data_IF_126423781216
#
_entry.id   IF_126423781216
#
_cell.length_a   1.000
_cell.length_b   1.000
_cell.length_c   1.000
_cell.angle_alpha   90.00
_cell.angle_beta   90.00
_cell.angle_gamma   90.00
#
_symmetry.space_group_name_H-M   'P 1'
#
loop_
_entity.id
_entity.type
_entity.pdbx_description
1 polymer ?
#
# COMPACT_ATOMS: atom_id res chain seq x y z
N UNK A 1 -17.91 27.75 -14.76
CA UNK A 1 -18.25 28.31 -13.36
C UNK A 1 -19.14 26.84 -12.88
N UNK A 2 -18.58 26.02 -11.92
CA UNK A 2 -17.40 26.19 -11.23
C UNK A 2 -16.68 25.12 -10.57
N UNK A 3 -15.34 24.58 -10.83
CA UNK A 3 -14.49 24.79 -9.36
C UNK A 3 -15.09 23.95 -8.30
N UNK A 4 -14.57 23.12 -8.25
CA UNK A 4 -14.38 22.27 -7.05
C UNK A 4 -15.20 21.28 -6.16
N UNK A 5 -14.26 20.29 -6.17
CA UNK A 5 -14.44 19.29 -4.97
C UNK A 5 -13.58 18.25 -4.84
N UNK A 6 -12.04 17.83 -5.13
CA UNK A 6 -11.09 17.11 -4.68
C UNK A 6 -10.44 17.29 -3.81
N UNK A 7 -11.13 16.91 -2.45
CA UNK A 7 -10.07 16.55 -1.04
C UNK A 7 -10.56 15.68 -0.21
N UNK A 8 -9.75 14.94 0.19
CA UNK A 8 -10.27 14.41 1.60
C UNK A 8 -10.28 12.97 1.42
N UNK A 9 -9.55 11.95 1.38
CA UNK A 9 -9.29 10.99 2.09
C UNK A 9 -7.80 11.08 2.74
N UNK A 10 -7.28 11.49 3.33
CA UNK A 10 -6.80 12.24 4.01
C UNK A 10 -6.77 10.93 5.62
N UNK A 11 -6.11 9.87 5.57
CA UNK A 11 -5.93 9.01 7.48
C UNK A 11 -6.25 10.10 8.38
N UNK A 12 -7.03 9.41 8.78
CA UNK A 12 -7.58 9.89 10.59
C UNK A 12 -5.91 9.23 11.51
N UNK A 13 -4.70 9.88 11.38
CA UNK A 13 -3.67 9.78 12.23
C UNK A 13 -4.13 10.63 13.57
N UNK A 14 -4.27 9.20 14.30
CA UNK A 14 -4.52 9.95 16.13
C UNK A 14 -3.14 10.65 16.20
N UNK A 15 -3.73 11.97 17.02
CA UNK A 15 -2.65 12.93 17.31
C UNK A 15 -1.91 11.91 18.83
N UNK A 16 -1.38 11.35 18.82
CA UNK A 16 -0.57 10.79 20.00
C UNK A 16 -0.03 12.52 21.00
N UNK A 17 -0.17 12.16 21.80
CA UNK A 17 0.78 13.00 22.50
C UNK A 17 2.17 12.73 22.35
N UNK A 18 3.09 13.59 22.18
CA UNK A 18 5.05 13.85 22.39
C UNK A 18 5.37 13.34 23.61
N UNK A 19 6.27 12.66 24.12
CA UNK A 19 7.20 12.12 25.02
C UNK A 19 7.88 13.55 25.84
N UNK A 20 7.87 13.62 27.30
CA UNK A 20 8.62 14.48 27.50
C UNK A 20 9.63 14.63 27.53
N UNK A 21 10.90 15.29 26.88
CA UNK A 21 11.77 15.50 26.66
C UNK A 21 12.79 15.38 28.23
N UNK A 22 13.82 14.93 28.25
CA UNK A 22 14.67 14.11 29.45
C UNK A 22 15.25 16.03 29.09
N UNK A 23 15.31 17.02 30.21
CA UNK A 23 16.00 18.32 30.95
C UNK A 23 17.69 18.13 31.58
N UNK A 24 18.13 18.65 31.49
CA UNK A 24 19.80 18.15 32.13
C UNK A 24 19.88 18.65 33.24
N UNK A 25 20.96 18.03 34.05
CA UNK A 25 21.84 18.75 34.73
C UNK A 25 22.02 17.81 36.25
N UNK A 26 22.81 17.52 37.10
CA UNK A 26 24.57 18.05 36.13
C UNK A 26 25.18 17.28 36.74
N UNK A 27 27.01 17.18 36.34
CA UNK A 27 27.90 16.27 35.77
C UNK A 27 28.76 16.26 37.56
N UNK A 28 28.78 15.39 37.28
CA UNK A 28 29.69 14.81 39.09
C UNK A 28 30.88 14.49 38.91
N UNK A 29 32.12 14.99 39.01
CA UNK A 29 33.64 14.77 38.79
C UNK A 29 34.05 13.74 39.72
N UNK A 30 33.97 12.19 39.49
CA UNK A 30 34.58 11.45 40.49
C UNK A 30 35.43 10.60 39.18
N UNK A 31 37.28 11.18 39.87
CA UNK A 31 38.34 10.46 39.98
C UNK A 31 39.07 9.93 38.82
N UNK A 32 40.08 10.19 38.07
CA UNK A 32 41.03 9.02 37.46
C UNK A 32 41.36 7.83 38.13
N UNK A 33 40.82 6.57 37.88
CA UNK A 33 41.07 5.50 38.01
C UNK A 33 42.10 5.01 37.21
N UNK A 34 43.33 4.93 36.88
CA UNK A 34 43.91 4.13 35.73
C UNK A 34 44.10 2.50 36.20
N UNK A 35 43.26 1.45 35.72
CA UNK A 35 43.49 -0.11 35.93
C UNK A 35 43.94 -0.34 34.52
N UNK A 36 44.93 -1.05 34.45
CA UNK A 36 45.88 -1.95 33.41
C UNK A 36 44.80 -2.57 32.28
N UNK A 37 45.75 -2.80 31.13
CA UNK A 37 45.40 -3.23 29.69
C UNK A 37 45.49 -4.60 30.31
N UNK A 38 43.84 -5.47 30.37
CA UNK A 38 44.14 -7.07 30.38
C UNK A 38 43.84 -6.96 28.85
N UNK A 39 44.44 -7.60 27.48
CA UNK A 39 44.60 -8.17 26.59
C UNK A 39 43.41 -9.80 26.45
N UNK A 40 42.33 -9.54 26.69
CA UNK A 40 41.14 -10.84 26.66
C UNK A 40 41.17 -10.37 25.19
N UNK A 41 41.29 -11.75 24.81
CA UNK A 41 41.28 -12.82 23.45
C UNK A 41 39.71 -12.63 23.24
N UNK A 42 38.95 -11.26 22.52
CA UNK A 42 37.77 -11.84 22.40
C UNK A 42 37.44 -12.60 20.52
N UNK A 43 37.12 -13.69 20.91
CA UNK A 43 36.68 -14.49 19.89
C UNK A 43 35.21 -14.05 19.68
N UNK A 44 35.53 -13.00 19.05
CA UNK A 44 33.87 -12.63 18.48
C UNK A 44 32.88 -13.55 18.27
N UNK A 45 31.76 -13.58 19.25
CA UNK A 45 30.77 -14.44 18.57
C UNK A 45 29.90 -13.83 18.05
N UNK A 46 30.02 -13.52 16.44
CA UNK A 46 29.48 -12.89 15.54
C UNK A 46 27.67 -13.69 16.23
N UNK A 47 27.29 -13.46 16.76
CA UNK A 47 25.91 -13.66 16.91
C UNK A 47 25.66 -13.55 15.49
N UNK A 48 24.43 -14.47 14.39
CA UNK A 48 23.88 -13.96 13.51
C UNK A 48 23.00 -12.94 13.58
N UNK A 49 23.43 -11.92 12.97
CA UNK A 49 22.05 -10.86 12.98
C UNK A 49 20.50 -11.63 13.15
N UNK A 50 19.48 -10.66 13.48
CA UNK A 50 18.53 -11.39 13.67
C UNK A 50 17.95 -10.84 12.13
N UNK A 51 17.51 -11.99 11.45
CA UNK A 51 16.84 -12.02 10.12
C UNK A 51 15.84 -10.91 10.57
N UNK A 52 15.68 -10.08 8.90
CA UNK A 52 14.52 -8.81 9.27
C UNK A 52 12.96 -9.54 8.89
N UNK A 53 12.32 -9.52 9.93
CA UNK A 53 10.78 -9.89 9.35
C UNK A 53 10.23 -10.12 7.94
N UNK A 54 9.65 -11.02 7.46
CA UNK A 54 9.45 -11.20 6.37
C UNK A 54 8.11 -10.03 6.01
N UNK A 55 7.69 -9.61 4.87
CA UNK A 55 7.21 -8.36 4.78
C UNK A 55 5.66 -8.83 4.99
N UNK A 56 4.68 -7.68 5.29
CA UNK A 56 3.39 -8.09 4.90
C UNK A 56 2.60 -8.46 3.96
N UNK A 57 1.60 -9.45 3.78
CA UNK A 57 1.21 -9.75 2.25
C UNK A 57 0.53 -8.24 1.83
N UNK A 58 0.13 -7.49 2.47
CA UNK A 58 -0.23 -6.54 2.15
C UNK A 58 0.54 -5.43 1.53
N UNK A 59 2.06 -5.65 1.43
CA UNK A 59 3.17 -4.78 1.50
C UNK A 59 3.46 -5.70 0.57
N UNK A 60 3.54 -6.42 0.07
CA UNK A 60 4.23 -7.89 -1.31
C UNK A 60 2.64 -7.23 -2.47
N UNK A 61 1.83 -7.41 -2.10
CA UNK A 61 0.65 -7.29 -3.07
C UNK A 61 0.82 -5.55 -3.91
N UNK A 62 0.71 -4.86 -2.47
CA UNK A 62 0.85 -3.18 -3.09
C UNK A 62 1.80 -3.30 -3.76
N UNK A 63 3.74 -3.52 -3.29
CA UNK A 63 4.55 -3.56 -4.17
C UNK A 63 4.61 -3.79 -5.61
N UNK A 64 3.94 -4.96 -5.66
CA UNK A 64 3.71 -5.99 -7.18
C UNK A 64 3.04 -4.63 -8.25
N UNK A 65 1.95 -4.24 -7.35
CA UNK A 65 1.10 -3.10 -7.57
C UNK A 65 1.81 -2.06 -8.66
N UNK A 66 2.91 -1.25 -7.62
CA UNK A 66 3.32 -0.50 -7.88
C UNK A 66 4.34 -0.72 -8.97
N UNK A 67 5.20 -1.67 -8.99
CA UNK A 67 5.63 -2.02 -9.72
C UNK A 67 4.78 -2.40 -11.44
N UNK A 68 3.97 -3.08 -11.37
CA UNK A 68 3.22 -3.33 -12.72
C UNK A 68 2.43 -2.04 -13.08
N UNK A 69 2.05 -1.17 -12.20
CA UNK A 69 1.99 0.24 -12.50
C UNK A 69 3.03 1.30 -13.13
N UNK A 70 4.13 1.25 -12.41
CA UNK A 70 5.49 1.80 -13.28
C UNK A 70 5.48 1.30 -14.45
N UNK A 71 5.48 -0.07 -14.87
CA UNK A 71 5.95 -0.92 -16.08
C UNK A 71 4.92 -0.53 -17.08
N UNK A 72 3.70 0.05 -16.68
CA UNK A 72 2.95 0.49 -17.73
C UNK A 72 3.16 1.88 -17.64
N UNK A 73 3.56 2.90 -17.24
CA UNK A 73 3.29 4.09 -17.22
C UNK A 73 4.79 4.05 -18.03
N UNK A 74 5.81 3.73 -17.74
CA UNK A 74 6.88 3.60 -18.63
C UNK A 74 6.74 3.39 -19.98
N UNK A 75 5.84 2.27 -20.59
CA UNK A 75 5.51 1.73 -22.07
C UNK A 75 4.83 2.45 -22.59
N UNK A 76 4.56 3.64 -21.35
CA UNK A 76 3.76 4.89 -22.14
C UNK A 76 4.63 6.30 -22.43
N UNK A 77 5.88 6.21 -22.16
CA UNK A 77 6.59 7.06 -22.40
C UNK A 77 6.57 7.88 -21.07
N UNK A 78 6.02 7.43 -19.80
CA UNK A 78 5.62 8.67 -18.78
C UNK A 78 6.56 8.10 -17.76
N UNK A 79 7.17 8.97 -16.81
CA UNK A 79 7.64 8.40 -15.76
C UNK A 79 6.92 9.00 -14.26
N UNK A 80 6.97 7.87 -13.67
CA UNK A 80 6.44 7.67 -12.21
C UNK A 80 6.36 8.79 -11.65
N UNK A 81 5.80 9.40 -10.72
CA UNK A 81 5.89 10.50 -9.64
C UNK A 81 7.11 9.81 -8.55
N UNK A 82 8.39 10.32 -8.10
CA UNK A 82 9.09 9.90 -7.04
C UNK A 82 8.50 11.21 -5.84
N UNK A 83 8.83 10.06 -4.45
CA UNK A 83 8.94 10.94 -3.74
C UNK A 83 10.20 11.71 -3.56
N UNK A 84 10.15 13.91 -3.47
CA UNK A 84 11.78 14.61 -3.67
C UNK A 84 11.63 14.91 -4.98
N UNK A 85 11.05 14.51 -6.31
CA UNK A 85 11.04 15.33 -7.08
C UNK A 85 10.51 16.38 -7.49
N UNK A 86 11.24 17.43 -8.60
CA UNK A 86 10.35 18.58 -8.90
C UNK A 86 8.62 18.28 -9.10
N UNK A 87 7.49 19.25 -8.63
CA UNK A 87 6.50 19.24 -9.03
C UNK A 87 6.05 19.21 -10.44
N UNK A 88 5.37 17.88 -11.29
CA UNK A 88 5.29 17.99 -12.63
C UNK A 88 4.69 19.27 -13.29
N UNK A 89 4.56 19.73 -14.05
CA UNK A 89 3.28 20.38 -15.15
C UNK A 89 2.18 19.84 -14.41
N UNK A 90 0.75 21.11 -14.96
CA UNK A 90 -0.71 20.33 -14.47
C UNK A 90 -0.33 19.36 -16.25
N UNK A 91 -0.45 19.82 -17.17
CA UNK A 91 -0.40 18.83 -18.78
C UNK A 91 0.21 18.01 -18.56
N UNK A 92 1.68 17.63 -17.48
CA UNK A 92 1.95 16.28 -17.20
C UNK A 92 1.13 15.72 -16.18
N UNK A 93 0.72 16.27 -15.51
CA UNK A 93 0.11 15.68 -14.01
C UNK A 93 -0.98 15.17 -14.67
N UNK A 94 -1.94 15.91 -15.48
CA UNK A 94 -2.86 15.23 -16.41
C UNK A 94 -3.07 14.15 -17.02
N UNK A 95 -1.98 14.27 -17.90
CA UNK A 95 -1.25 12.80 -18.71
C UNK A 95 -0.89 11.57 -17.85
N UNK A 96 -0.15 11.56 -17.03
CA UNK A 96 -0.06 10.98 -15.41
C UNK A 96 -1.40 10.37 -15.46
N UNK A 97 -2.21 11.08 -14.78
CA UNK A 97 -3.88 10.78 -14.40
C UNK A 97 -4.72 10.02 -15.60
N UNK A 98 -4.38 10.65 -16.11
CA UNK A 98 -5.23 9.59 -17.83
C UNK A 98 -4.78 8.46 -17.72
N UNK A 99 -3.41 8.23 -17.69
CA UNK A 99 -2.61 6.78 -17.89
C UNK A 99 -3.00 6.01 -17.01
N UNK A 100 -3.00 6.51 -15.63
CA UNK A 100 -2.92 5.70 -14.33
C UNK A 100 -4.30 4.92 -14.08
N UNK A 101 -5.48 6.23 -14.34
CA UNK A 101 -7.03 5.69 -14.08
C UNK A 101 -7.91 5.26 -15.01
N UNK A 102 -6.79 5.79 -16.31
CA UNK A 102 -7.84 4.96 -17.34
C UNK A 102 -8.70 6.34 -18.12
N UNK A 103 -8.92 6.34 -19.36
CA UNK A 103 -9.94 7.82 -20.04
C UNK A 103 -11.03 7.06 -20.58
N UNK A 104 -11.00 5.70 -20.56
CA UNK A 104 -12.27 4.90 -21.29
C UNK A 104 -13.50 5.02 -20.49
N UNK A 105 -15.03 4.70 -21.77
CA UNK A 105 -16.16 4.68 -20.52
C UNK A 105 -15.81 3.89 -19.44
N UNK A 106 -16.27 4.46 -18.08
CA UNK A 106 -16.84 3.81 -17.20
C UNK A 106 -17.37 2.56 -17.26
N UNK A 107 -17.19 1.26 -16.97
CA UNK A 107 -17.15 0.23 -17.21
C UNK A 107 -18.08 -0.79 -15.90
N UNK A 108 -17.68 -0.21 -14.97
CA UNK A 108 -17.73 -0.85 -13.15
C UNK A 108 -18.25 0.51 -12.54
N UNK A 109 -19.04 0.08 -11.90
CA UNK A 109 -20.38 0.56 -10.65
C UNK A 109 -21.00 -0.30 -10.00
N UNK A 110 -21.09 0.19 -9.05
CA UNK A 110 -21.65 -0.52 -7.95
C UNK A 110 -22.53 0.83 -6.85
N UNK A 111 -23.75 0.89 -7.03
CA UNK A 111 -24.59 1.51 -5.65
C UNK A 111 -24.36 0.15 -4.48
N UNK A 112 -23.90 0.98 -3.30
CA UNK A 112 -23.76 0.63 -1.81
C UNK A 112 -25.15 0.50 -1.33
N UNK A 113 -25.39 -0.15 -0.36
CA UNK A 113 -26.33 0.03 0.32
C UNK A 113 -26.52 1.53 1.14
N UNK A 114 -25.76 2.36 1.53
CA UNK A 114 -25.96 3.39 1.43
C UNK A 114 -26.22 4.66 0.71
N UNK A 115 -26.99 4.25 -0.59
CA UNK A 115 -26.72 4.40 -1.69
C UNK A 115 -25.89 5.57 -2.52
N UNK A 116 -24.88 5.55 -2.42
CA UNK A 116 -23.66 5.61 -3.05
C UNK A 116 -23.31 5.22 -3.63
N UNK A 117 -22.81 5.76 -4.87
CA UNK A 117 -22.11 5.00 -6.38
C UNK A 117 -20.68 4.93 -6.64
N UNK A 118 -19.99 4.13 -6.21
CA UNK A 118 -18.56 3.58 -7.01
C UNK A 118 -18.55 2.95 -8.42
N UNK A 119 -17.66 4.00 -8.95
CA UNK A 119 -17.29 4.19 -10.16
C UNK A 119 -15.99 3.44 -10.56
N UNK A 120 -15.33 2.35 -11.44
CA UNK A 120 -14.16 2.13 -12.08
C UNK A 120 -13.93 2.22 -13.36
N UNK A 121 -12.71 2.63 -13.66
CA UNK A 121 -11.96 2.19 -15.00
C UNK A 121 -12.01 1.06 -15.50
N UNK A 122 -12.19 0.16 -16.28
CA UNK A 122 -11.32 -0.89 -16.95
C UNK A 122 -10.53 -0.94 -17.56
N UNK A 123 -9.61 0.45 -17.97
CA UNK A 123 -8.52 1.01 -18.93
C UNK A 123 -7.87 1.50 -17.53
N UNK A 124 -6.56 2.02 -18.45
CA UNK A 124 -5.20 2.75 -17.53
C UNK A 124 -4.65 1.62 -16.68
N UNK A 125 -3.26 1.99 -16.58
CA UNK A 125 -2.15 1.50 -15.99
C UNK A 125 -2.72 0.71 -14.32
N UNK A 126 -3.62 1.50 -13.49
CA UNK A 126 -4.10 0.62 -12.61
C UNK A 126 -5.13 -0.44 -12.75
N UNK A 127 -5.89 -0.83 -13.63
CA UNK A 127 -6.73 -1.21 -14.06
C UNK A 127 -6.14 -2.35 -14.23
N UNK A 128 -5.02 -2.20 -15.57
CA UNK A 128 -4.24 -3.67 -16.28
C UNK A 128 -3.38 -4.30 -14.96
N UNK A 129 -2.46 -3.53 -13.51
CA UNK A 129 -2.21 -4.65 -12.72
C UNK A 129 -3.09 -5.07 -11.82
N UNK A 130 -4.67 -4.37 -11.50
CA UNK A 130 -5.35 -5.37 -10.86
C UNK A 130 -5.91 -6.45 -11.53
N UNK A 131 -6.06 -6.63 -12.95
CA UNK A 131 -6.38 -7.68 -13.50
C UNK A 131 -5.01 -8.43 -13.71
N UNK A 132 -4.08 -8.50 -13.65
CA UNK A 132 -2.37 -9.80 -13.56
C UNK A 132 -2.80 -9.52 -12.05
N UNK A 133 -3.27 -9.14 -10.96
CA UNK A 133 -2.69 -9.71 -9.71
C UNK A 133 -4.32 -10.34 -9.31
N UNK A 134 -5.35 -9.91 -9.33
CA UNK A 134 -6.75 -10.46 -8.94
C UNK A 134 -7.07 -11.36 -9.92
N UNK A 135 -7.00 -11.26 -11.49
CA UNK A 135 -7.68 -11.81 -12.73
C UNK A 135 -9.00 -11.15 -12.82
N UNK A 136 -9.91 -11.98 -12.32
CA UNK A 136 -10.82 -11.37 -12.45
C UNK A 136 -11.24 -9.84 -11.71
N UNK A 137 -11.64 -9.12 -13.12
CA UNK A 137 -11.47 -7.45 -12.32
C UNK A 137 -12.84 -6.99 -11.75
N UNK A 138 -13.92 -7.31 -12.60
CA UNK A 138 -15.04 -6.99 -12.07
C UNK A 138 -15.47 -7.71 -11.17
N UNK A 139 -15.18 -9.21 -10.58
CA UNK A 139 -15.53 -9.82 -8.97
C UNK A 139 -14.40 -9.02 -8.20
N UNK A 140 -13.52 -8.98 -8.36
CA UNK A 140 -12.61 -7.59 -7.52
C UNK A 140 -12.81 -6.91 -7.04
N UNK A 141 -13.29 -5.67 -8.23
CA UNK A 141 -14.43 -4.90 -7.78
C UNK A 141 -15.30 -4.91 -7.37
N UNK A 142 -16.27 -5.83 -7.07
CA UNK A 142 -17.66 -6.08 -6.66
C UNK A 142 -17.44 -6.54 -4.97
N UNK A 143 -16.43 -7.25 -5.02
CA UNK A 143 -16.41 -7.42 -3.25
C UNK A 143 -15.54 -6.83 -2.83
N UNK A 144 -14.13 -6.29 -2.92
CA UNK A 144 -13.41 -5.42 -2.50
C UNK A 144 -14.25 -3.82 -1.91
N UNK A 145 -14.67 -3.75 -2.80
CA UNK A 145 -16.05 -2.50 -2.77
C UNK A 145 -16.79 -2.54 -1.90
N UNK A 146 -17.61 -3.53 -1.35
CA UNK A 146 -18.58 -4.19 -0.77
C UNK A 146 -17.82 -4.51 0.99
N UNK A 147 -16.69 -5.38 0.99
CA UNK A 147 -16.00 -5.61 2.17
C UNK A 147 -15.06 -4.17 2.68
N UNK A 148 -14.90 -3.02 1.89
CA UNK A 148 -14.06 -1.46 2.42
C UNK A 148 -15.33 -0.98 2.83
N UNK A 149 -16.63 -0.96 2.58
CA UNK A 149 -17.44 0.12 2.92
C UNK A 149 -18.56 -1.16 3.71
N UNK A 150 -18.53 -1.94 4.63
CA UNK A 150 -19.35 -2.62 5.62
C UNK A 150 -19.17 -1.80 6.83
N UNK A 151 -18.59 -0.91 7.48
CA UNK A 151 -18.36 -0.39 8.36
C UNK A 151 -19.63 0.86 8.38
N UNK A 152 -19.00 1.78 7.10
CA UNK A 152 -20.31 2.93 6.60
C UNK A 152 -21.51 2.21 6.39
N UNK A 153 -21.83 0.91 5.75
CA UNK A 153 -23.23 0.23 5.63
C UNK A 153 -23.79 -0.27 6.86
N UNK A 154 -23.06 -0.69 8.33
CA UNK A 154 -23.50 -0.95 9.44
C UNK A 154 -24.06 0.32 10.47
N UNK A 155 -22.90 1.62 10.30
CA UNK A 155 -23.68 2.64 10.76
C UNK A 155 -24.92 3.51 9.91
N UNK A 156 -25.41 3.43 8.68
CA UNK A 156 -26.27 3.39 7.95
C UNK A 156 -27.53 3.05 8.38
N UNK A 157 -27.63 1.71 8.24
CA UNK A 157 -28.58 0.55 9.09
C UNK A 157 -28.72 0.38 10.13
N UNK A 158 -27.86 1.00 11.43
CA UNK A 158 -28.42 1.33 12.93
C UNK A 158 -28.05 -0.04 13.26
N UNK A 159 -27.22 -1.06 12.62
CA UNK A 159 -27.21 -2.67 12.96
C UNK A 159 -25.25 -2.81 13.14
N UNK A 160 -25.17 -3.89 14.43
CA UNK A 160 -23.44 -4.22 14.55
C UNK A 160 -22.79 -4.47 13.47
N UNK A 161 -21.73 -4.33 13.46
CA UNK A 161 -20.92 -4.73 12.39
C UNK A 161 -20.59 -6.16 12.33
N UNK A 162 -20.60 -6.64 13.30
CA UNK A 162 -20.21 -8.36 13.08
C UNK A 162 -21.72 -9.05 12.75
N UNK A 163 -22.76 -8.72 12.79
CA UNK A 163 -23.70 -8.92 12.30
C UNK A 163 -23.71 -8.72 10.65
N UNK A 164 -23.40 -7.71 10.46
CA UNK A 164 -23.33 -7.10 8.97
C UNK A 164 -22.64 -7.62 8.48
N UNK A 165 -21.06 -8.14 8.86
CA UNK A 165 -20.03 -9.09 8.79
C UNK A 165 -20.45 -10.47 8.45
N UNK A 166 -21.29 -10.76 9.17
CA UNK A 166 -22.14 -12.25 9.19
C UNK A 166 -22.82 -12.22 7.88
N UNK A 167 -23.77 -11.36 7.49
CA UNK A 167 -24.45 -11.23 6.00
C UNK A 167 -23.94 -11.08 4.87
N UNK A 168 -22.46 -10.54 5.50
CA UNK A 168 -21.67 -10.81 3.66
C UNK A 168 -20.47 -11.50 3.68
N UNK A 169 -20.79 -13.24 4.63
CA UNK A 169 -19.36 -13.79 4.47
C UNK A 169 -19.09 -14.49 3.33
N UNK A 170 -20.27 -14.34 2.05
CA UNK A 170 -19.49 -15.09 1.09
C UNK A 170 -18.66 -13.92 0.24
N UNK A 171 -19.35 -12.77 0.45
CA UNK A 171 -18.49 -11.57 -0.09
C UNK A 171 -16.73 -11.81 0.48
N UNK A 172 -16.97 -11.87 1.86
CA UNK A 172 -15.72 -11.85 2.54
C UNK A 172 -14.73 -13.01 2.24
N UNK A 173 -15.56 -14.44 2.45
CA UNK A 173 -14.77 -15.41 1.87
C UNK A 173 -14.35 -15.38 0.08
N UNK A 174 -15.24 -14.57 -0.45
CA UNK A 174 -14.31 -14.53 -1.94
C UNK A 174 -12.85 -13.26 -1.91
N UNK A 175 -13.43 -12.15 -1.30
CA UNK A 175 -12.18 -11.44 -0.84
C UNK A 175 -10.89 -11.75 -0.82
N UNK A 176 -10.76 -12.59 0.49
CA UNK A 176 -10.00 -13.86 0.76
C UNK A 176 -9.17 -14.81 -0.16
N UNK A 177 -10.21 -15.22 -0.92
CA UNK A 177 -9.98 -15.83 -1.96
C UNK A 177 -8.83 -15.03 -3.04
N UNK A 178 -9.00 -14.21 -3.38
CA UNK A 178 -8.92 -13.46 -4.77
C UNK A 178 -7.46 -12.36 -3.94
N UNK A 179 -7.37 -11.97 -2.64
CA UNK A 179 -6.22 -11.75 -2.08
C UNK A 179 -5.39 -13.26 -1.91
N UNK A 180 -5.86 -14.19 -2.03
CA UNK A 180 -4.74 -15.01 -1.82
C UNK A 180 -4.09 -15.40 -3.05
N UNK A 181 -4.63 -15.45 -3.89
CA UNK A 181 -4.15 -15.14 -5.61
C UNK A 181 -3.17 -14.13 -5.82
N UNK A 182 -3.88 -13.29 -5.65
CA UNK A 182 -2.98 -11.67 -5.37
C UNK A 182 -1.49 -11.57 -4.67
N UNK A 183 -1.41 -12.23 -3.63
CA UNK A 183 -0.23 -12.52 -3.02
C UNK A 183 0.62 -13.52 -3.88
N UNK A 184 0.03 -14.97 -4.40
CA UNK A 184 1.02 -15.65 -5.28
C UNK A 184 1.36 -14.16 -6.34
N UNK A 185 0.47 -14.27 -7.08
CA UNK A 185 0.75 -13.67 -8.25
C UNK A 185 2.08 -12.20 -8.06
N UNK A 186 2.01 -11.27 -7.09
CA UNK A 186 2.70 -10.44 -6.63
C UNK A 186 4.05 -10.90 -6.19
N UNK A 187 4.23 -12.31 -5.45
CA UNK A 187 5.52 -13.06 -5.57
C UNK A 187 6.09 -13.29 -6.65
N UNK A 188 5.08 -14.04 -7.92
CA UNK A 188 5.98 -14.11 -9.52
C UNK A 188 6.27 -12.70 -10.08
N UNK A 189 5.84 -11.56 -10.06
CA UNK A 189 6.06 -10.33 -10.23
C UNK A 189 7.26 -10.00 -9.89
N UNK A 190 7.30 -9.41 -8.70
CA UNK A 190 8.77 -9.51 -8.00
C UNK A 190 9.80 -10.03 -7.57
N UNK A 191 9.86 -11.62 -8.24
CA UNK A 191 10.78 -12.03 -8.49
C UNK A 191 11.17 -12.36 -9.87
N UNK A 192 10.49 -11.79 -10.88
CA UNK A 192 10.97 -12.04 -12.60
C UNK A 192 11.77 -10.61 -12.12
N UNK A 193 12.07 -9.28 -11.49
CA UNK A 193 12.78 -8.42 -11.46
C UNK A 193 13.90 -8.98 -10.68
N UNK A 194 14.41 -9.97 -10.05
CA UNK A 194 15.41 -10.18 -8.56
C UNK A 194 16.63 -9.96 -9.78
N UNK A 195 17.98 -9.80 -8.52
CA UNK A 195 19.40 -9.85 -9.19
C UNK A 195 19.68 -10.39 -10.71
N UNK A 196 19.12 -11.57 -10.37
CA UNK A 196 19.49 -12.79 -11.31
C UNK A 196 18.99 -12.45 -12.86
N UNK A 197 17.93 -12.20 -13.02
CA UNK A 197 17.11 -11.24 -14.14
C UNK A 197 17.56 -10.37 -15.27
N UNK A 198 18.54 -9.21 -14.73
CA UNK A 198 19.48 -8.76 -15.45
C UNK A 198 20.73 -9.10 -15.57
N UNK A 199 21.22 -10.77 -15.90
CA UNK A 199 22.33 -10.75 -16.46
C UNK A 199 21.99 -11.58 -17.65
N UNK A 200 21.25 -10.67 -19.06
CA UNK A 200 22.01 -11.17 -20.25
C UNK A 200 23.19 -10.95 -20.69
N UNK A 201 23.89 -11.27 -21.74
CA UNK A 201 24.86 -10.93 -22.29
C UNK A 201 24.30 -10.18 -23.03
#
# INVERSE_FOLDING_TARGET
MARGLAHRLAGSLGRHPAPPTPGSLPMRPHALVCVPFLLLAAAGCASPAPRPPAPAPDDVVRAAQQRLTDRCLARRGLTPPRPGDRPPSTAERDRVARALFGTGRTELSLRLSTGHVVRAHTDGCLAAAQRALYGDQKRWFRVSTVVNNLEPEAAAAHRPLPEVRAAHRADLTTWRQLRARALKNAEAVLREDGPTASRKP
#
